data_IF_032655550515
#
_entry.id   IF_032655550515
#
_cell.length_a   1.000
_cell.length_b   1.000
_cell.length_c   1.000
_cell.angle_alpha   90.00
_cell.angle_beta   90.00
_cell.angle_gamma   90.00
#
_symmetry.space_group_name_H-M   'P 1'
#
loop_
_entity.id
_entity.type
_entity.pdbx_description
1 polymer ?
#
# COMPACT_ATOMS: atom_id res chain seq x y z
N UNK A 1 23.03 -2.29 17.77
CA UNK A 1 21.75 -3.26 17.08
C UNK A 1 21.13 -2.75 16.73
N UNK A 2 20.98 -3.80 15.37
CA UNK A 2 20.06 -3.07 13.98
C UNK A 2 19.26 -4.21 13.98
N UNK A 3 17.89 -4.00 14.65
CA UNK A 3 17.02 -5.28 14.26
C UNK A 3 16.41 -5.08 13.15
N UNK A 4 16.44 -6.42 12.09
CA UNK A 4 15.86 -6.73 11.06
C UNK A 4 14.76 -5.32 10.90
N UNK A 5 14.30 -4.92 9.70
CA UNK A 5 12.27 -4.42 9.30
C UNK A 5 12.02 -5.13 9.48
N UNK A 6 10.72 -5.63 10.13
CA UNK A 6 9.59 -6.17 10.95
C UNK A 6 8.70 -6.58 9.37
N UNK A 7 8.75 -7.61 8.96
CA UNK A 7 7.97 -8.01 7.89
C UNK A 7 6.34 -8.03 8.26
N UNK A 8 5.82 -6.87 7.62
CA UNK A 8 4.36 -7.01 7.64
C UNK A 8 3.81 -7.88 6.91
N UNK A 9 2.83 -8.14 7.48
CA UNK A 9 1.59 -9.40 6.99
C UNK A 9 1.10 -8.72 5.69
N UNK A 10 0.08 -9.45 4.70
CA UNK A 10 -0.45 -8.45 3.79
C UNK A 10 -1.69 -7.56 4.27
N UNK A 11 -2.54 -7.58 5.54
CA UNK A 11 -3.43 -7.53 6.06
C UNK A 11 -2.99 -6.42 6.82
N UNK A 12 -1.62 -6.44 7.58
CA UNK A 12 -1.15 -5.28 7.69
C UNK A 12 -0.80 -3.80 6.57
N UNK A 13 -0.15 -4.04 5.34
CA UNK A 13 -0.03 -3.37 4.85
C UNK A 13 -1.41 -2.72 3.74
N UNK A 14 -2.17 -3.49 3.66
CA UNK A 14 -3.68 -3.14 3.92
C UNK A 14 -4.34 -1.81 4.20
N UNK A 15 -3.87 -2.02 6.21
CA UNK A 15 -4.36 -1.51 7.03
C UNK A 15 -3.51 0.02 6.83
N UNK A 16 -2.39 -0.50 6.63
CA UNK A 16 -1.57 1.13 6.02
C UNK A 16 -2.00 1.72 4.99
N UNK A 17 -2.50 1.11 3.85
CA UNK A 17 -2.59 1.78 2.67
C UNK A 17 -4.23 2.62 2.45
N UNK A 18 -4.63 2.01 3.90
CA UNK A 18 -6.23 2.57 4.05
C UNK A 18 -5.89 3.90 4.90
N UNK A 19 -5.03 3.47 5.72
CA UNK A 19 -5.17 4.99 6.59
C UNK A 19 -4.22 5.76 6.07
N UNK A 20 -3.53 5.75 4.66
CA UNK A 20 -2.64 7.06 4.31
C UNK A 20 -3.59 7.37 3.42
N UNK A 21 -5.11 6.39 2.83
CA UNK A 21 -5.42 7.34 1.80
C UNK A 21 -6.57 8.20 2.45
N UNK A 22 -7.21 7.67 4.13
CA UNK A 22 -7.84 8.81 5.30
C UNK A 22 -6.99 9.51 4.99
N UNK A 23 -5.97 9.61 5.54
CA UNK A 23 -4.81 10.58 5.95
C UNK A 23 -4.93 12.01 5.02
N UNK A 24 -4.57 11.51 3.68
CA UNK A 24 -5.14 12.31 2.44
C UNK A 24 -5.92 12.86 2.35
N UNK A 25 -7.49 12.18 2.72
CA UNK A 25 -8.98 12.76 2.48
C UNK A 25 -8.98 14.20 3.68
N UNK A 26 -8.29 13.43 5.33
CA UNK A 26 -8.50 14.45 5.80
C UNK A 26 -7.17 16.02 6.09
N UNK A 27 -6.60 15.67 5.21
CA UNK A 27 -5.75 16.74 4.67
C UNK A 27 -6.16 17.79 3.75
N UNK A 28 -7.04 17.06 2.85
CA UNK A 28 -7.43 17.72 1.93
C UNK A 28 -8.46 18.73 3.03
N UNK A 29 -9.24 18.05 3.46
CA UNK A 29 -10.45 18.76 4.17
C UNK A 29 -9.83 19.98 4.73
N UNK A 30 -9.16 19.45 5.78
CA UNK A 30 -8.30 20.86 6.26
C UNK A 30 -7.84 21.98 6.07
N UNK A 31 -7.38 21.58 4.33
CA UNK A 31 -6.77 22.71 3.61
C UNK A 31 -7.38 23.97 3.44
N UNK A 32 -8.70 23.65 3.56
CA UNK A 32 -10.03 24.51 3.35
C UNK A 32 -9.92 25.66 4.86
N UNK A 33 -9.29 25.17 5.24
CA UNK A 33 -9.43 26.35 6.50
C UNK A 33 -7.85 27.16 7.12
N UNK A 34 -6.96 26.86 6.20
CA UNK A 34 -5.76 27.80 6.33
C UNK A 34 -5.82 28.25 5.33
N UNK A 35 -4.45 29.43 5.12
CA UNK A 35 -3.73 30.60 4.73
C UNK A 35 -3.61 29.49 3.02
N UNK A 36 -2.99 30.10 2.00
CA UNK A 36 -2.66 29.95 0.63
C UNK A 36 -1.30 28.84 1.26
N UNK A 37 0.06 29.46 1.88
CA UNK A 37 1.05 28.78 1.99
C UNK A 37 1.10 27.90 2.93
N UNK A 38 0.14 27.83 3.26
CA UNK A 38 -0.01 26.14 5.22
C UNK A 38 -0.96 25.60 3.76
N UNK A 39 -1.49 25.69 3.34
CA UNK A 39 -2.66 24.84 2.19
C UNK A 39 -1.45 23.84 1.46
N UNK A 40 -0.87 24.95 0.74
CA UNK A 40 0.50 24.40 -0.33
C UNK A 40 1.37 22.87 0.35
N UNK A 41 1.64 23.35 1.74
CA UNK A 41 2.17 22.46 2.62
C UNK A 41 1.40 20.80 2.81
N UNK A 42 -0.01 21.34 2.99
CA UNK A 42 -0.74 20.17 3.02
C UNK A 42 -1.53 19.80 2.03
N UNK A 43 -1.26 19.87 0.26
CA UNK A 43 -1.41 19.24 -0.56
C UNK A 43 -0.21 18.66 -0.63
N UNK A 44 0.87 18.92 -0.25
CA UNK A 44 2.28 18.49 -0.72
C UNK A 44 2.40 16.99 0.48
N UNK A 45 1.83 17.25 1.55
CA UNK A 45 1.91 15.81 2.36
C UNK A 45 0.65 14.44 2.14
N UNK A 46 -0.37 15.73 1.42
CA UNK A 46 -1.60 14.81 0.67
C UNK A 46 -0.63 13.70 -0.45
N UNK A 47 -0.15 14.60 -1.34
CA UNK A 47 0.01 13.80 -2.44
C UNK A 47 1.35 12.82 -2.10
N UNK A 48 1.88 12.78 -1.04
CA UNK A 48 3.19 11.71 -0.06
C UNK A 48 2.28 10.71 0.32
N UNK A 49 0.98 11.04 0.64
CA UNK A 49 0.11 10.05 1.50
C UNK A 49 -0.51 9.44 0.55
N UNK A 50 -0.74 9.58 -1.37
CA UNK A 50 -1.35 9.07 -1.46
C UNK A 50 -0.79 8.25 -2.52
N UNK A 51 0.92 8.90 -2.90
CA UNK A 51 1.85 8.22 -3.71
C UNK A 51 2.26 6.87 -3.25
N UNK A 52 2.39 6.90 -1.59
CA UNK A 52 2.82 6.04 -0.92
C UNK A 52 1.85 4.67 -0.55
N UNK A 53 0.33 5.27 -0.05
CA UNK A 53 -0.90 3.92 -0.94
C UNK A 53 -0.48 3.73 -2.15
N UNK A 54 -0.55 4.05 -2.90
CA UNK A 54 -0.54 3.70 -4.66
C UNK A 54 0.80 2.53 -3.91
N UNK A 55 2.16 2.87 -4.18
CA UNK A 55 3.26 2.24 -4.07
C UNK A 55 2.67 0.75 -3.06
N UNK A 56 1.92 0.84 -1.72
CA UNK A 56 1.71 -0.43 -1.50
C UNK A 56 0.62 -1.04 -2.28
N UNK A 57 -0.15 -0.28 -2.62
CA UNK A 57 -1.50 -1.06 -3.72
C UNK A 57 -0.41 -2.05 -4.60
N UNK A 58 0.64 -1.66 -5.07
CA UNK A 58 1.61 -2.43 -6.43
C UNK A 58 1.80 -3.51 -5.77
N UNK A 59 2.55 -3.31 -4.47
CA UNK A 59 3.44 -4.29 -3.53
C UNK A 59 1.95 -5.33 -3.45
N UNK A 60 0.96 -5.24 -2.73
CA UNK A 60 0.38 -6.04 -2.14
C UNK A 60 -0.27 -6.85 -3.80
N UNK A 61 -0.82 -6.39 -5.07
CA UNK A 61 -1.05 -7.50 -5.73
C UNK A 61 0.19 -7.72 -6.53
N UNK A 62 1.44 -7.55 -6.44
CA UNK A 62 2.40 -8.32 -6.94
C UNK A 62 2.81 -9.63 -5.76
N UNK A 63 2.32 -9.44 -4.77
CA UNK A 63 2.50 -10.59 -3.36
C UNK A 63 1.02 -11.42 -4.20
N UNK A 64 0.10 -11.14 -4.36
CA UNK A 64 -0.83 -11.73 -4.44
C UNK A 64 -0.69 -12.61 -5.93
N UNK A 65 -0.04 -11.92 -7.02
CA UNK A 65 0.49 -12.84 -8.27
C UNK A 65 1.68 -13.58 -8.10
N UNK A 66 1.81 -13.53 -7.03
CA UNK A 66 3.30 -14.47 -6.87
C UNK A 66 2.92 -16.00 -6.14
N UNK A 67 1.91 -15.52 -5.36
CA UNK A 67 0.73 -16.70 -4.52
C UNK A 67 0.91 -17.54 -5.23
N UNK A 68 -0.72 -16.35 -5.87
CA UNK A 68 -1.37 -17.37 -7.01
C UNK A 68 -0.21 -18.34 -8.03
N UNK A 69 0.60 -17.64 -8.48
CA UNK A 69 1.65 -18.59 -9.44
C UNK A 69 2.02 -20.04 -8.70
N UNK A 70 2.53 -19.60 -7.28
CA UNK A 70 3.05 -20.78 -6.82
C UNK A 70 1.90 -21.67 -6.53
N UNK A 71 0.64 -21.60 -6.67
CA UNK A 71 -0.72 -22.68 -6.14
C UNK A 71 -0.87 -23.32 -7.95
N UNK A 72 -0.38 -22.53 -8.90
CA UNK A 72 -0.48 -22.95 -10.48
C UNK A 72 0.39 -23.89 -10.90
N UNK A 73 1.80 -23.84 -10.04
CA UNK A 73 2.66 -24.45 -10.21
C UNK A 73 2.85 -25.81 -9.49
N UNK A 74 1.92 -25.44 -7.95
CA UNK A 74 2.07 -27.44 -7.85
C UNK A 74 0.62 -27.70 -8.08
N UNK A 75 -0.23 -27.51 -8.48
CA UNK A 75 -1.59 -28.42 -9.54
C UNK A 75 -0.66 -28.94 -10.52
N UNK A 76 0.27 -28.33 -11.24
CA UNK A 76 0.55 -29.06 -12.67
C UNK A 76 1.86 -30.18 -12.44
N UNK A 77 2.53 -30.20 -10.94
CA UNK A 77 3.30 -31.31 -11.04
C UNK A 77 2.54 -32.24 -10.53
N UNK A 78 0.91 -32.33 -10.22
CA UNK A 78 0.06 -33.69 -9.54
C UNK A 78 -1.05 -34.05 -10.40
N UNK A 79 -0.92 -33.28 -12.02
CA UNK A 79 -1.30 -33.93 -13.23
C UNK A 79 -0.35 -35.10 -13.38
N UNK A 80 -0.54 -36.49 -13.26
CA UNK A 80 0.52 -37.43 -14.02
C UNK A 80 0.36 -37.79 -15.77
N UNK A 81 0.88 -37.85 -16.91
CA UNK A 81 0.88 -38.07 -17.99
C UNK A 81 -0.34 -38.74 -18.46
N UNK A 82 -1.12 -38.57 -19.37
CA UNK A 82 -1.42 -39.78 -19.85
C UNK A 82 -0.90 -40.79 -20.87
#
# INVERSE_FOLDING_TARGET
MTLPPPVLAPDDWRRLRDALRYQGRDLHHRSYAVDARRRELLWEEMDRCLALADRIEQYLQAAEAAESRGCAGMRARLQPPD
#
